data_IF_601041522522
#
_entry.id   IF_601041522522
#
_cell.length_a   1.000
_cell.length_b   1.000
_cell.length_c   1.000
_cell.angle_alpha   90.00
_cell.angle_beta   90.00
_cell.angle_gamma   90.00
#
_symmetry.space_group_name_H-M   'P 1'
#
loop_
_entity.id
_entity.type
_entity.pdbx_description
1 polymer ?
#
# COMPACT_ATOMS: atom_id res chain seq x y z
N UNK A 1 1.27 18.81 -11.39
CA UNK A 1 1.92 18.18 -9.52
C UNK A 1 0.79 17.03 -9.13
N UNK A 2 0.25 16.31 -9.32
CA UNK A 2 -1.02 15.52 -9.26
C UNK A 2 0.11 14.70 -7.79
N UNK A 3 -0.75 15.19 -6.13
CA UNK A 3 -0.28 14.42 -5.43
C UNK A 3 -1.02 12.72 -5.04
N UNK A 4 0.07 12.23 -5.52
CA UNK A 4 -0.28 10.82 -5.52
C UNK A 4 -0.18 10.23 -3.93
N UNK A 5 -1.33 10.31 -3.27
CA UNK A 5 -0.94 9.55 -1.52
C UNK A 5 -0.43 8.71 -1.52
N UNK A 6 0.70 9.10 -0.92
CA UNK A 6 1.63 7.76 -0.37
C UNK A 6 1.50 7.30 1.12
N UNK A 7 1.00 6.38 0.71
CA UNK A 7 1.19 5.75 2.06
C UNK A 7 1.69 4.90 2.30
N UNK A 8 2.97 5.33 3.11
CA UNK A 8 3.62 4.29 4.05
C UNK A 8 3.39 3.36 4.95
N UNK A 9 3.63 2.38 4.68
CA UNK A 9 3.73 0.98 5.47
C UNK A 9 4.57 0.68 6.36
N UNK A 10 4.45 0.78 7.62
CA UNK A 10 5.43 -0.19 8.76
C UNK A 10 4.83 -1.51 8.58
N UNK A 11 5.87 -2.43 7.76
CA UNK A 11 5.76 -4.08 7.70
C UNK A 11 6.05 -4.38 8.91
N UNK A 12 5.35 -4.71 10.03
CA UNK A 12 5.33 -5.59 11.01
C UNK A 12 5.93 -7.03 10.83
N UNK A 13 6.80 -8.06 10.91
CA UNK A 13 7.26 -8.94 10.20
C UNK A 13 6.56 -10.29 11.23
N UNK A 14 6.22 -10.89 10.49
CA UNK A 14 4.97 -12.17 10.60
C UNK A 14 4.02 -11.91 10.52
N UNK A 15 3.05 -10.45 10.23
CA UNK A 15 1.85 -10.20 9.72
C UNK A 15 1.59 -10.42 8.78
N UNK A 16 0.49 -10.22 7.84
CA UNK A 16 -0.01 -10.40 7.28
C UNK A 16 0.63 -9.58 5.84
N UNK A 17 0.99 -8.60 5.94
CA UNK A 17 1.53 -8.04 5.46
C UNK A 17 2.66 -8.37 4.81
N UNK A 18 3.64 -8.81 5.89
CA UNK A 18 4.80 -9.21 5.52
C UNK A 18 4.66 -10.63 4.46
N UNK A 19 3.49 -11.43 5.15
CA UNK A 19 3.27 -12.58 4.38
C UNK A 19 2.46 -12.14 3.01
N UNK A 20 2.37 -10.85 2.42
CA UNK A 20 2.10 -10.89 1.55
C UNK A 20 3.30 -9.78 0.35
N UNK A 21 4.25 -10.10 1.21
CA UNK A 21 5.60 -9.82 0.26
C UNK A 21 5.51 -8.24 0.64
N UNK A 22 4.62 -7.90 1.04
CA UNK A 22 4.95 -5.93 1.59
C UNK A 22 6.01 -5.80 2.00
N UNK A 23 6.83 -4.22 1.96
CA UNK A 23 7.99 -4.10 2.56
C UNK A 23 7.79 -2.95 3.13
N UNK A 24 9.06 -2.73 3.63
CA UNK A 24 8.87 -0.99 4.46
C UNK A 24 9.44 -0.10 3.14
N UNK A 25 8.96 0.82 2.71
CA UNK A 25 8.86 1.53 1.89
C UNK A 25 8.33 1.71 0.18
N UNK A 26 7.41 0.61 0.71
CA UNK A 26 6.19 0.32 -0.60
C UNK A 26 5.46 0.99 -0.93
N UNK A 27 5.21 1.61 -1.30
CA UNK A 27 3.99 3.09 -1.55
C UNK A 27 2.70 2.14 -2.40
N UNK A 28 2.06 2.72 -2.32
CA UNK A 28 0.46 2.09 -2.30
C UNK A 28 0.31 2.91 -3.80
N UNK A 29 -0.52 2.26 -4.35
CA UNK A 29 -0.62 2.81 -5.82
C UNK A 29 -2.27 3.18 -6.33
N UNK A 30 -2.53 1.97 -5.60
CA UNK A 30 -4.29 1.24 -6.10
C UNK A 30 -4.61 0.33 -5.04
N UNK A 31 -5.89 0.14 -4.43
CA UNK A 31 -6.79 -0.34 -4.18
C UNK A 31 -7.72 -1.00 -4.29
N UNK A 32 -8.22 -2.47 -4.79
CA UNK A 32 -9.28 -2.76 -5.01
C UNK A 32 -9.63 -2.18 -6.64
N UNK A 33 -8.25 -1.89 -7.28
CA UNK A 33 -8.91 -1.28 -8.72
C UNK A 33 -8.83 0.53 -8.91
N UNK A 34 -9.04 0.63 -7.27
CA UNK A 34 -9.49 2.35 -7.10
C UNK A 34 -8.02 3.05 -6.98
N UNK A 35 -7.62 4.20 -8.01
CA UNK A 35 -6.69 5.04 -7.60
C UNK A 35 -6.80 6.34 -7.15
N UNK A 36 -5.59 7.16 -7.13
CA UNK A 36 -6.15 8.27 -6.25
C UNK A 36 -6.82 8.22 -4.99
N UNK A 37 -6.19 7.30 -4.01
CA UNK A 37 -6.64 6.88 -2.74
C UNK A 37 -6.59 8.08 -1.55
N UNK A 38 -7.66 8.29 -1.40
CA UNK A 38 -8.42 9.03 -0.11
C UNK A 38 -8.29 8.46 1.21
N UNK A 39 -7.54 9.03 2.06
CA UNK A 39 -7.56 7.95 3.51
C UNK A 39 -8.52 7.56 4.22
N UNK A 40 -9.56 8.99 3.55
CA UNK A 40 -10.71 8.47 3.88
C UNK A 40 -11.91 7.32 3.42
N UNK A 41 -11.45 7.06 2.44
CA UNK A 41 -11.86 6.12 1.21
C UNK A 41 -11.52 4.89 1.72
N UNK A 42 -10.44 4.46 2.18
CA UNK A 42 -9.14 3.65 2.57
C UNK A 42 -9.60 3.07 3.49
N UNK A 43 -10.17 3.60 4.66
CA UNK A 43 -10.59 3.15 5.63
C UNK A 43 -11.98 2.73 5.94
N UNK A 44 -12.82 3.23 5.13
CA UNK A 44 -14.55 2.39 4.39
C UNK A 44 -14.22 1.41 3.77
N UNK A 45 -13.34 1.12 3.00
CA UNK A 45 -12.58 0.04 1.67
C UNK A 45 -12.45 -1.15 2.82
N UNK A 46 -11.19 -0.91 3.65
CA UNK A 46 -10.94 -1.85 4.44
C UNK A 46 -11.66 -2.36 5.55
N UNK A 47 -12.69 -1.51 6.09
CA UNK A 47 -13.51 -2.10 6.74
C UNK A 47 -15.40 -2.84 5.88
N UNK A 48 -15.22 -2.83 4.80
CA UNK A 48 -16.19 -3.25 3.89
C UNK A 48 -15.55 -4.72 3.08
N UNK A 49 -13.94 -4.80 3.00
CA UNK A 49 -13.82 -5.66 2.35
C UNK A 49 -13.25 -6.63 3.85
N UNK A 50 -14.01 -7.86 3.88
CA UNK A 50 -14.28 -9.15 5.10
C UNK A 50 -13.30 -10.10 4.43
N UNK A 51 -12.85 -10.36 3.07
CA UNK A 51 -12.32 -12.00 2.96
C UNK A 51 -10.70 -11.98 2.57
N UNK A 52 -10.50 -10.41 1.24
CA UNK A 52 -9.81 -10.52 0.97
C UNK A 52 -9.61 -8.89 0.10
N UNK A 53 -8.80 -8.39 -0.15
CA UNK A 53 -8.12 -6.81 -0.45
C UNK A 53 -6.62 -6.95 -1.75
N UNK A 54 -6.66 -6.53 -2.78
CA UNK A 54 -6.10 -6.57 -3.51
C UNK A 54 -5.44 -5.29 -3.73
N UNK A 55 -4.08 -4.73 -4.02
CA UNK A 55 -3.09 -3.64 -3.44
C UNK A 55 -2.88 -3.81 -4.75
N UNK A 56 -2.21 -2.53 -5.55
CA UNK A 56 -0.98 -2.55 -6.08
C UNK A 56 0.05 -1.54 -5.72
N UNK A 57 1.16 -1.53 -5.32
CA UNK A 57 2.27 -1.07 -4.57
C UNK A 57 3.50 -1.14 -5.62
N UNK A 58 4.00 0.03 -5.89
CA UNK A 58 5.14 0.51 -6.49
C UNK A 58 6.31 0.50 -5.45
N UNK A 59 7.52 -0.03 -5.81
CA UNK A 59 8.54 -0.10 -5.21
C UNK A 59 9.44 0.25 -5.50
N UNK A 60 9.89 1.70 -4.82
CA UNK A 60 10.80 2.56 -5.45
C UNK A 60 12.32 2.12 -4.74
N UNK A 61 12.88 1.23 -5.88
CA UNK A 61 14.50 0.43 -5.64
C UNK A 61 15.31 2.03 -5.47
N UNK A 62 15.95 2.45 -4.27
CA UNK A 62 16.73 3.29 -4.16
C UNK A 62 18.14 2.41 -4.22
N UNK A 63 18.37 2.63 -5.78
CA UNK A 63 19.32 1.90 -6.39
C UNK A 63 20.34 2.79 -5.18
N UNK A 64 21.14 1.34 -4.32
CA UNK A 64 22.24 2.53 -3.38
C UNK A 64 23.47 2.94 -4.25
N UNK A 65 23.87 4.20 -3.75
CA UNK A 65 24.56 5.08 -4.28
C UNK A 65 25.56 4.42 -3.52
N UNK A 66 26.86 3.36 -4.32
CA UNK A 66 27.41 2.45 -3.65
C UNK A 66 28.63 3.56 -2.95
#
# INVERSE_FOLDING_TARGET
MESSTCLAFNVVGGSLADRAGLRNGDILDQLEGLGNLDINAVDRLLVTSRDKIELVVHRHVTNGVP
#
